data_IF_615527928452
#
_entry.id   IF_615527928452
#
_cell.length_a   1.000
_cell.length_b   1.000
_cell.length_c   1.000
_cell.angle_alpha   90.00
_cell.angle_beta   90.00
_cell.angle_gamma   90.00
#
_symmetry.space_group_name_H-M   'P 1'
#
loop_
_entity.id
_entity.type
_entity.pdbx_description
1 polymer ?
#
# COMPACT_ATOMS: atom_id res chain seq x y z
N UNK A 1 7.54 25.65 7.96
CA UNK A 1 8.75 24.70 8.65
C UNK A 1 9.26 23.93 7.92
N UNK A 2 10.14 23.41 7.45
CA UNK A 2 10.87 22.32 7.43
C UNK A 2 10.51 20.96 8.18
N UNK A 3 10.00 19.70 7.23
CA UNK A 3 9.43 18.27 8.54
C UNK A 3 11.09 17.88 8.79
N UNK A 4 11.85 17.85 10.16
CA UNK A 4 12.20 17.08 10.70
C UNK A 4 12.16 15.52 9.70
N UNK A 5 13.67 15.46 9.51
CA UNK A 5 13.59 14.32 8.74
C UNK A 5 13.74 13.02 9.10
N UNK A 6 12.45 12.50 9.21
CA UNK A 6 12.42 11.74 10.50
C UNK A 6 12.56 10.42 10.27
N UNK A 7 12.99 10.25 9.24
CA UNK A 7 14.22 9.15 8.68
C UNK A 7 15.78 9.21 7.83
N UNK A 8 16.60 10.17 8.61
CA UNK A 8 17.81 10.48 8.10
C UNK A 8 18.81 9.30 7.53
N UNK A 9 18.59 8.22 8.35
CA UNK A 9 19.52 7.00 7.68
C UNK A 9 18.72 6.73 6.27
N UNK A 10 17.10 6.73 6.27
CA UNK A 10 17.04 6.32 5.24
C UNK A 10 17.04 7.20 3.94
N UNK A 11 16.91 8.65 4.12
CA UNK A 11 17.17 9.63 2.98
C UNK A 11 18.58 9.00 2.81
N UNK A 12 19.52 9.16 3.70
CA UNK A 12 21.21 8.57 3.21
C UNK A 12 21.46 7.49 2.47
N UNK A 13 20.31 5.78 2.98
CA UNK A 13 20.83 5.25 2.17
C UNK A 13 19.78 5.07 0.79
N UNK A 14 19.02 5.80 0.48
CA UNK A 14 18.63 6.15 -1.13
C UNK A 14 19.24 6.95 -1.99
N UNK A 15 19.76 8.19 -1.37
CA UNK A 15 20.64 8.74 -2.35
C UNK A 15 22.44 7.95 -2.49
N UNK A 16 22.68 7.00 -1.33
CA UNK A 16 23.78 6.42 -1.89
C UNK A 16 23.46 4.99 -2.62
N UNK A 17 21.52 4.46 -3.06
CA UNK A 17 21.32 3.88 -3.92
C UNK A 17 21.35 4.51 -5.25
N UNK A 18 21.46 5.42 -5.24
CA UNK A 18 21.45 6.81 -6.32
C UNK A 18 22.83 6.61 -6.87
N UNK A 19 23.46 7.37 -5.81
CA UNK A 19 25.01 6.93 -6.53
C UNK A 19 25.88 5.91 -7.05
N UNK A 20 25.11 4.95 -6.34
CA UNK A 20 25.71 3.71 -7.18
C UNK A 20 24.56 3.24 -8.68
N UNK A 21 23.67 3.45 -8.84
CA UNK A 21 23.21 3.72 -10.22
C UNK A 21 23.38 4.36 -11.30
N UNK A 22 23.46 5.72 -10.36
CA UNK A 22 23.96 6.26 -11.63
C UNK A 22 25.38 6.34 -12.12
N UNK A 23 26.38 6.00 -11.10
CA UNK A 23 27.63 5.22 -11.54
C UNK A 23 27.33 3.77 -12.68
N UNK A 24 26.85 3.05 -12.43
CA UNK A 24 26.53 2.22 -13.31
C UNK A 24 25.91 2.82 -14.74
N UNK A 25 24.84 3.17 -14.87
CA UNK A 25 24.06 4.06 -15.92
C UNK A 25 25.26 4.61 -16.66
N UNK A 26 26.06 5.31 -16.25
CA UNK A 26 26.64 6.56 -16.90
C UNK A 26 28.02 5.73 -17.45
N UNK A 27 28.61 4.79 -16.98
CA UNK A 27 29.98 3.96 -17.53
C UNK A 27 29.30 2.56 -18.62
N UNK A 28 29.72 3.08 -20.00
CA UNK A 28 29.05 2.28 -20.85
C UNK A 28 29.29 0.78 -20.84
N UNK A 29 31.03 0.43 -20.17
CA UNK A 29 31.03 -0.52 -19.93
C UNK A 29 30.67 -1.60 -18.84
N UNK A 30 30.74 -0.77 -18.21
CA UNK A 30 30.17 -0.98 -16.43
C UNK A 30 28.12 -1.28 -16.58
N UNK A 31 27.51 -0.58 -17.21
CA UNK A 31 26.77 -1.19 -18.11
C UNK A 31 25.99 -2.11 -18.79
N UNK A 32 27.40 -2.52 -19.42
CA UNK A 32 27.09 -3.13 -20.20
C UNK A 32 27.02 -4.58 -19.73
N UNK A 33 28.44 -4.81 -19.06
CA UNK A 33 28.58 -5.98 -18.75
C UNK A 33 27.50 -6.45 -17.06
N UNK A 34 26.75 -5.67 -16.94
CA UNK A 34 26.01 -5.57 -15.99
C UNK A 34 24.48 -5.99 -16.64
N UNK A 35 24.43 -5.40 -17.99
CA UNK A 35 22.82 -5.93 -18.32
C UNK A 35 23.29 -7.42 -18.89
N UNK A 36 24.26 -7.87 -20.06
CA UNK A 36 24.35 -8.91 -20.28
C UNK A 36 25.20 -10.14 -19.42
N UNK A 37 26.09 -9.77 -18.62
CA UNK A 37 26.51 -11.10 -17.60
C UNK A 37 25.53 -11.55 -16.51
N UNK A 38 24.92 -9.87 -15.65
CA UNK A 38 24.30 -10.52 -14.06
C UNK A 38 23.01 -10.15 -14.29
N UNK A 39 22.37 -9.15 -15.34
CA UNK A 39 21.43 -9.44 -14.94
C UNK A 39 20.09 -9.86 -15.73
N UNK A 40 20.69 -10.46 -17.16
CA UNK A 40 20.18 -10.99 -17.97
C UNK A 40 19.23 -10.01 -18.60
N UNK A 41 19.99 -8.87 -19.15
CA UNK A 41 19.52 -7.48 -19.72
C UNK A 41 18.42 -6.77 -18.99
N UNK A 42 18.29 -7.11 -17.90
CA UNK A 42 16.97 -5.80 -16.85
C UNK A 42 17.73 -5.11 -16.14
N UNK A 43 17.02 -3.75 -16.25
CA UNK A 43 17.07 -2.84 -15.76
C UNK A 43 17.19 -2.71 -14.30
N UNK A 44 17.87 -1.88 -13.74
CA UNK A 44 17.66 -1.64 -12.44
C UNK A 44 16.82 -0.14 -12.06
N UNK A 45 16.44 0.31 -13.22
CA UNK A 45 15.73 1.81 -13.17
C UNK A 45 14.47 1.32 -13.85
N UNK A 46 13.82 1.29 -12.81
CA UNK A 46 11.88 1.17 -13.77
C UNK A 46 11.22 2.31 -13.68
N UNK A 47 10.92 3.08 -15.01
CA UNK A 47 9.84 4.10 -14.73
C UNK A 47 8.69 3.62 -14.36
N UNK A 48 8.22 4.49 -13.55
CA UNK A 48 6.60 4.42 -13.23
C UNK A 48 6.12 5.71 -13.50
N UNK A 49 4.28 6.07 -13.35
CA UNK A 49 3.85 7.24 -13.81
C UNK A 49 4.30 8.26 -12.65
N UNK A 50 4.60 8.02 -11.57
CA UNK A 50 4.70 8.73 -10.28
C UNK A 50 6.49 8.51 -10.26
N UNK A 51 7.22 9.78 -9.72
CA UNK A 51 8.12 9.49 -9.07
C UNK A 51 8.68 9.05 -7.70
N UNK A 52 7.18 8.62 -7.09
CA UNK A 52 7.47 8.10 -5.90
C UNK A 52 7.87 6.36 -6.27
N UNK A 53 6.57 5.71 -7.00
CA UNK A 53 7.04 4.63 -7.51
C UNK A 53 8.06 4.34 -8.23
N UNK A 54 8.60 5.21 -9.24
CA UNK A 54 10.16 4.94 -9.79
C UNK A 54 11.08 5.14 -8.62
N UNK A 55 11.00 5.47 -7.69
CA UNK A 55 12.07 5.63 -6.61
C UNK A 55 11.92 3.97 -5.79
N UNK A 56 10.88 3.93 -5.33
CA UNK A 56 10.90 2.68 -5.05
C UNK A 56 11.00 1.33 -5.17
N UNK A 57 10.58 1.69 -6.98
CA UNK A 57 10.75 -0.05 -7.81
C UNK A 57 11.61 -0.40 -8.16
N UNK A 58 12.95 1.10 -8.31
CA UNK A 58 14.05 0.78 -8.63
C UNK A 58 14.92 0.54 -7.69
N UNK A 59 15.15 1.11 -6.36
CA UNK A 59 15.02 0.61 -4.95
C UNK A 59 14.95 -0.83 -4.67
N UNK A 60 13.49 -1.51 -4.84
CA UNK A 60 13.09 -2.65 -5.00
C UNK A 60 14.16 -3.74 -6.16
N UNK A 61 14.40 -3.13 -7.52
CA UNK A 61 15.03 -3.80 -8.43
C UNK A 61 16.89 -3.69 -8.15
N UNK A 62 17.35 -3.12 -7.36
CA UNK A 62 18.92 -3.09 -6.90
C UNK A 62 18.73 -4.03 -6.30
N UNK A 63 18.00 -3.88 -5.49
CA UNK A 63 17.68 -5.05 -3.50
C UNK A 63 17.77 -6.46 -4.48
N UNK A 64 17.13 -6.55 -5.35
CA UNK A 64 16.44 -7.85 -6.12
C UNK A 64 18.09 -8.70 -6.74
N UNK A 65 18.80 -7.32 -7.37
CA UNK A 65 19.71 -8.01 -7.86
C UNK A 65 21.11 -7.62 -7.30
N UNK A 66 21.14 -7.78 -5.73
CA UNK A 66 22.11 -7.77 -4.80
C UNK A 66 23.44 -8.58 -4.92
N UNK A 67 23.17 -9.65 -5.01
CA UNK A 67 24.20 -10.98 -4.87
C UNK A 67 24.93 -10.82 -6.36
N UNK A 68 24.12 -10.69 -7.38
CA UNK A 68 24.47 -10.24 -8.81
C UNK A 68 25.44 -9.61 -8.92
N UNK A 69 25.65 -8.04 -8.60
CA UNK A 69 26.18 -6.64 -8.01
C UNK A 69 27.27 -7.09 -7.46
N UNK A 70 27.36 -7.61 -6.09
CA UNK A 70 28.58 -8.07 -5.54
C UNK A 70 29.39 -9.07 -6.26
N UNK A 71 28.74 -9.89 -7.02
CA UNK A 71 29.56 -10.52 -7.76
C UNK A 71 30.24 -9.88 -9.01
N UNK A 72 29.86 -9.07 -9.58
CA UNK A 72 30.19 -8.36 -10.57
C UNK A 72 31.16 -7.28 -9.90
N UNK A 73 30.93 -6.57 -9.13
CA UNK A 73 31.78 -5.73 -8.37
C UNK A 73 33.29 -6.47 -7.79
N UNK A 74 33.38 -7.28 -7.84
CA UNK A 74 34.58 -8.62 -7.47
C UNK A 74 35.10 -9.79 -8.13
N UNK A 75 34.69 -9.21 -9.63
CA UNK A 75 34.85 -9.84 -10.99
C UNK A 75 36.18 -9.52 -11.67
N UNK A 76 36.75 -10.71 -11.70
CA UNK A 76 37.85 -10.56 -13.01
C UNK A 76 37.72 -9.48 -13.55
N UNK A 77 36.93 -8.93 -14.46
CA UNK A 77 35.93 -8.44 -15.64
C UNK A 77 36.01 -6.77 -15.00
N UNK A 78 35.45 -6.41 -13.60
CA UNK A 78 35.43 -5.59 -12.88
C UNK A 78 37.18 -4.91 -12.56
N UNK A 79 38.06 -5.93 -12.69
CA UNK A 79 39.00 -5.48 -12.04
C UNK A 79 39.80 -5.17 -13.02
N UNK A 80 39.67 -5.71 -14.25
CA UNK A 80 40.63 -5.18 -15.51
C UNK A 80 39.74 -3.67 -16.19
N UNK A 81 38.90 -3.13 -15.62
CA UNK A 81 38.56 -1.97 -15.89
C UNK A 81 39.42 -0.81 -15.66
N UNK A 82 39.97 0.05 -16.24
CA UNK A 82 40.18 1.24 -15.75
C UNK A 82 38.94 1.76 -14.97
N UNK A 83 37.84 2.48 -14.72
CA UNK A 83 37.53 2.78 -14.14
C UNK A 83 37.25 2.25 -12.31
N UNK A 84 37.67 0.55 -12.07
CA UNK A 84 38.24 0.56 -11.04
C UNK A 84 38.76 0.95 -10.41
N UNK A 85 40.11 1.38 -11.01
CA UNK A 85 41.02 1.95 -10.14
C UNK A 85 41.07 3.28 -9.60
N UNK A 86 39.92 3.86 -9.72
CA UNK A 86 39.39 5.14 -9.42
C UNK A 86 38.76 5.52 -8.10
N UNK A 87 39.63 6.69 -7.71
CA UNK A 87 38.93 6.96 -6.43
C UNK A 87 36.67 6.69 -6.15
N UNK A 88 35.97 6.81 -7.61
CA UNK A 88 34.85 6.82 -7.39
C UNK A 88 34.44 5.24 -7.46
N UNK A 89 34.97 4.72 -8.83
CA UNK A 89 35.44 3.29 -8.43
C UNK A 89 35.18 2.39 -7.34
N UNK A 90 36.32 2.44 -6.86
CA UNK A 90 36.67 2.26 -4.92
C UNK A 90 35.41 2.59 -4.30
N UNK A 91 35.19 3.64 -4.07
CA UNK A 91 34.01 4.22 -3.65
C UNK A 91 32.43 3.44 -3.28
N UNK A 92 31.77 3.32 -4.74
CA UNK A 92 30.92 2.38 -5.51
C UNK A 92 31.32 0.81 -4.84
N UNK A 93 32.11 0.40 -5.10
CA UNK A 93 32.53 -1.04 -4.77
C UNK A 93 32.34 -1.07 -3.04
N UNK A 94 33.27 -0.53 -2.10
CA UNK A 94 33.24 -0.18 -1.10
C UNK A 94 31.61 -0.41 -0.91
N UNK A 95 30.55 0.84 -1.24
CA UNK A 95 29.15 0.60 -0.97
C UNK A 95 28.69 -0.80 -0.93
N UNK A 96 28.78 -1.52 -2.44
CA UNK A 96 28.14 -2.61 -2.81
C UNK A 96 28.85 -3.91 -2.34
N UNK A 97 29.85 -3.91 -1.28
CA UNK A 97 30.40 -4.79 -0.55
C UNK A 97 29.95 -4.67 0.88
N UNK A 98 29.59 -3.19 1.35
CA UNK A 98 28.97 -3.20 2.25
C UNK A 98 27.70 -3.71 3.03
N UNK A 99 28.05 -4.55 3.89
CA UNK A 99 26.30 -5.56 4.41
C UNK A 99 25.59 -4.50 5.22
N UNK A 100 26.30 -3.45 6.12
CA UNK A 100 25.02 -2.49 6.39
C UNK A 100 24.43 -1.74 5.19
N UNK A 101 24.86 -1.19 4.47
CA UNK A 101 23.89 -0.61 3.33
C UNK A 101 23.29 -1.49 3.15
N UNK A 102 23.33 -2.69 2.81
CA UNK A 102 21.95 -3.86 1.97
C UNK A 102 20.94 -4.38 3.26
N UNK A 103 21.38 -4.42 4.31
CA UNK A 103 20.82 -4.43 5.40
C UNK A 103 19.51 -3.05 5.58
N UNK A 104 19.81 -1.63 5.18
CA UNK A 104 19.06 -0.31 5.46
C UNK A 104 18.69 -0.39 4.11
N UNK A 105 18.92 -0.94 3.01
CA UNK A 105 18.20 -1.02 1.67
C UNK A 105 16.97 -2.04 1.83
N UNK A 106 17.43 -3.33 2.40
CA UNK A 106 16.19 -4.16 2.69
C UNK A 106 14.96 -3.63 3.38
N UNK A 107 15.54 -3.37 4.72
CA UNK A 107 14.36 -2.38 5.49
C UNK A 107 13.51 -1.71 4.94
N UNK A 108 14.53 -0.74 4.36
CA UNK A 108 13.26 0.41 3.46
C UNK A 108 12.18 -0.15 2.52
N UNK A 109 12.78 -1.28 1.46
CA UNK A 109 11.83 -2.14 0.49
C UNK A 109 11.02 -2.76 1.48
N UNK A 110 11.40 -3.21 2.31
CA UNK A 110 10.16 -4.01 2.91
C UNK A 110 9.41 -3.34 4.18
N UNK A 111 9.46 -2.49 4.47
CA UNK A 111 8.29 -1.39 5.21
C UNK A 111 7.25 -0.84 3.86
N UNK A 112 8.03 -0.55 2.56
CA UNK A 112 7.40 0.25 1.38
C UNK A 112 6.55 -0.54 0.85
N UNK A 113 6.85 -2.22 1.14
CA UNK A 113 6.45 -2.92 -0.01
C UNK A 113 4.76 -2.92 0.96
N UNK A 114 4.37 -2.71 2.00
CA UNK A 114 3.03 -2.77 2.68
C UNK A 114 2.58 -1.73 2.08
N UNK A 115 3.03 -0.38 1.59
CA UNK A 115 2.42 0.60 1.38
C UNK A 115 2.16 0.88 0.31
N UNK A 116 3.06 -0.16 -0.96
CA UNK A 116 2.54 -0.04 -2.06
C UNK A 116 1.82 -1.20 -2.69
N UNK A 117 1.40 -1.91 -1.78
CA UNK A 117 0.32 -2.77 -1.66
C UNK A 117 -1.28 -2.21 -1.67
N UNK A 118 -1.13 -1.16 -0.43
CA UNK A 118 -2.03 -0.27 -0.53
C UNK A 118 -2.39 0.51 -1.90
N UNK A 119 -1.52 1.42 -2.18
CA UNK A 119 -1.02 1.90 -3.70
C UNK A 119 -2.44 1.08 -4.93
N UNK A 120 -1.11 -0.32 -4.80
CA UNK A 120 -2.24 -1.20 -5.97
C UNK A 120 -3.66 -1.46 -5.79
N UNK A 121 -4.01 -1.66 -4.12
CA UNK A 121 -5.41 -1.61 -4.43
C UNK A 121 -6.25 -0.56 -4.60
N UNK A 122 -5.83 0.71 -4.41
CA UNK A 122 -6.55 2.08 -5.27
C UNK A 122 -6.94 2.15 -6.51
N UNK A 123 -5.17 1.84 -7.10
CA UNK A 123 -5.24 2.07 -8.99
C UNK A 123 -5.85 0.93 -9.53
N UNK A 124 -6.46 -0.27 -8.27
CA UNK A 124 -7.40 -1.17 -9.62
C UNK A 124 -8.53 -1.04 -9.52
N UNK A 125 -8.76 -0.77 -11.23
CA UNK A 125 -10.26 -0.63 -11.61
C UNK A 125 -10.91 -2.01 -11.62
N UNK A 126 -10.59 -2.87 -10.95
CA UNK A 126 -11.59 -4.33 -11.15
C UNK A 126 -12.45 -4.95 -9.90
N UNK A 127 -11.98 -3.83 -9.25
CA UNK A 127 -12.96 -3.52 -7.61
C UNK A 127 -13.04 -2.46 -7.26
N UNK A 128 -14.50 -2.08 -6.22
CA UNK A 128 -14.56 -0.96 -5.72
C UNK A 128 -13.36 -0.84 -4.56
N UNK A 129 -12.21 0.11 -4.54
CA UNK A 129 -11.56 -0.05 -3.62
C UNK A 129 -11.84 0.71 -2.02
N UNK A 130 -12.92 1.42 -2.19
CA UNK A 130 -13.14 2.30 -1.06
C UNK A 130 -13.70 1.53 0.18
N UNK A 131 -14.35 0.29 -0.13
CA UNK A 131 -14.94 -0.83 1.06
C UNK A 131 -13.68 -1.74 1.75
N UNK A 132 -12.75 -1.03 1.32
CA UNK A 132 -11.47 -1.91 1.49
C UNK A 132 -10.54 -1.24 1.95
N UNK A 133 -9.60 0.08 1.87
CA UNK A 133 -9.01 0.69 2.40
C UNK A 133 -8.86 0.47 3.32
N UNK A 134 -9.29 1.03 4.23
CA UNK A 134 -9.21 0.78 5.74
C UNK A 134 -8.66 -0.42 6.43
N UNK A 135 -9.20 -1.88 5.83
CA UNK A 135 -8.71 -2.69 6.03
C UNK A 135 -7.15 -3.16 5.56
N UNK A 136 -6.89 -2.66 4.54
CA UNK A 136 -5.51 -2.53 3.59
C UNK A 136 -4.48 -1.79 4.36
N UNK A 137 -4.89 -0.71 4.60
CA UNK A 137 -4.18 0.12 5.73
C UNK A 137 -3.64 -0.11 6.77
N UNK A 138 -4.63 -0.96 7.58
CA UNK A 138 -4.65 -1.56 9.30
C UNK A 138 -3.50 -2.76 9.05
N UNK A 139 -3.58 -3.26 7.79
CA UNK A 139 -3.13 -4.13 7.12
C UNK A 139 -1.53 -3.95 7.07
N UNK A 140 -1.45 -2.93 6.27
CA UNK A 140 0.00 -1.99 6.38
C UNK A 140 0.61 -1.98 7.82
N UNK A 141 -0.01 -1.28 8.40
CA UNK A 141 0.67 -0.87 10.17
C UNK A 141 1.05 -2.05 10.08
N UNK A 142 -0.08 -2.95 10.59
CA UNK A 142 0.51 -4.83 11.20
C UNK A 142 1.90 -5.14 10.59
N UNK A 143 1.78 -4.95 9.16
CA UNK A 143 3.16 -5.89 8.07
C UNK A 143 4.49 -5.17 8.61
N UNK A 144 4.32 -3.60 8.98
CA UNK A 144 5.54 -2.76 9.22
C UNK A 144 5.63 -2.93 10.68
N UNK A 145 4.70 -3.24 11.77
CA UNK A 145 5.29 -3.73 13.30
C UNK A 145 5.64 -5.49 12.85
N UNK A 146 5.22 -6.28 12.11
CA UNK A 146 5.76 -7.30 12.52
C UNK A 146 7.35 -7.67 11.80
N UNK A 147 7.25 -6.93 10.85
CA UNK A 147 9.02 -6.44 10.20
C UNK A 147 10.04 -5.88 11.16
N UNK A 148 9.36 -4.96 11.89
CA UNK A 148 10.58 -4.27 12.97
C UNK A 148 10.42 -4.86 14.20
N UNK A 149 9.84 -5.97 14.48
CA UNK A 149 9.59 -6.72 15.72
C UNK A 149 9.26 -5.95 17.22
N UNK A 150 9.58 -4.47 16.95
CA UNK A 150 9.33 -3.41 17.98
C UNK A 150 8.21 -3.03 17.64
N UNK A 151 7.40 -2.54 18.42
CA UNK A 151 6.57 -1.07 18.24
C UNK A 151 7.09 0.12 18.42
N UNK A 152 7.48 0.38 19.81
CA UNK A 152 8.49 1.48 19.53
C UNK A 152 9.58 2.19 18.45
N UNK A 153 9.87 1.24 17.41
CA UNK A 153 10.51 1.02 16.15
C UNK A 153 9.58 1.53 14.74
N UNK A 154 8.19 1.09 14.70
CA UNK A 154 6.75 1.01 14.09
C UNK A 154 6.73 2.49 14.02
N UNK A 155 6.13 2.96 15.56
CA UNK A 155 5.59 4.41 15.76
C UNK A 155 6.00 5.86 14.92
N UNK A 156 7.29 5.74 14.47
CA UNK A 156 7.60 6.86 13.46
C UNK A 156 6.94 6.53 11.97
N UNK A 157 6.69 5.78 11.89
CA UNK A 157 5.73 5.14 10.40
C UNK A 157 4.75 4.98 10.58
N UNK A 158 4.51 4.48 11.72
CA UNK A 158 2.55 5.08 11.61
C UNK A 158 2.36 6.50 12.35
N UNK A 159 3.09 6.94 12.89
CA UNK A 159 2.89 8.69 12.39
C UNK A 159 2.43 9.60 10.88
N UNK A 160 3.61 9.35 10.58
CA UNK A 160 3.93 9.13 8.98
C UNK A 160 2.49 8.82 8.29
N UNK A 161 2.63 7.83 7.93
CA UNK A 161 1.13 7.09 7.80
C UNK A 161 -0.57 7.59 8.30
N UNK A 162 -0.54 7.72 9.58
CA UNK A 162 -1.79 8.26 10.12
C UNK A 162 -2.17 10.11 9.57
N UNK A 163 -0.72 10.53 10.57
CA UNK A 163 -0.95 11.86 9.53
C UNK A 163 -1.22 12.04 8.28
N UNK A 164 -0.39 11.19 7.49
CA UNK A 164 -1.14 11.21 5.62
C UNK A 164 -2.46 10.83 5.57
N UNK A 165 -2.93 9.96 6.46
CA UNK A 165 -4.66 9.06 6.31
C UNK A 165 -4.99 10.08 6.39
N UNK A 166 -5.18 10.62 8.21
CA UNK A 166 -5.80 11.87 8.53
C UNK A 166 -6.25 12.98 7.62
N UNK A 167 -5.18 13.56 6.83
CA UNK A 167 -5.24 14.81 6.14
C UNK A 167 -5.18 14.71 4.67
N UNK A 168 -4.97 13.32 4.14
CA UNK A 168 -5.61 13.06 2.36
C UNK A 168 -6.29 12.27 2.06
N UNK A 169 -6.56 11.47 2.60
CA UNK A 169 -6.81 9.74 2.25
C UNK A 169 -8.34 9.31 3.37
N UNK A 170 -8.20 9.60 4.44
CA UNK A 170 -9.39 9.51 5.50
C UNK A 170 -10.47 10.20 4.97
N UNK A 171 -11.95 10.09 5.11
CA UNK A 171 -13.08 10.43 5.12
C UNK A 171 -13.93 9.70 5.59
N UNK A 172 -14.73 10.35 6.24
CA UNK A 172 -16.27 9.31 6.89
C UNK A 172 -17.01 8.69 5.96
N UNK A 173 -16.65 9.01 4.35
CA UNK A 173 -16.87 8.01 3.33
C UNK A 173 -16.51 6.65 3.33
N UNK A 174 -15.16 6.63 3.25
CA UNK A 174 -14.34 5.86 3.57
C UNK A 174 -14.31 4.45 5.10
N UNK A 175 -14.86 5.17 5.63
CA UNK A 175 -15.28 4.63 7.36
C UNK A 175 -16.52 3.70 7.07
N UNK A 176 -17.28 4.46 6.30
CA UNK A 176 -18.54 3.91 6.37
C UNK A 176 -18.54 2.89 5.30
N UNK A 177 -17.94 3.06 3.92
CA UNK A 177 -17.97 2.02 3.09
C UNK A 177 -17.13 0.41 3.86
N UNK A 178 -15.76 0.81 4.48
CA UNK A 178 -15.80 -0.37 5.42
C UNK A 178 -16.51 -0.97 6.43
N UNK A 179 -17.20 -0.12 7.42
CA UNK A 179 -18.16 -0.24 8.07
C UNK A 179 -19.65 -1.56 7.15
N UNK A 180 -20.08 -0.76 5.88
CA UNK A 180 -20.91 -1.87 5.02
C UNK A 180 -20.15 -2.61 4.26
N UNK A 181 -19.08 -2.87 4.23
CA UNK A 181 -18.53 -4.03 3.80
C UNK A 181 -18.97 -5.51 4.59
N UNK A 182 -20.15 -6.24 4.06
CA UNK A 182 -20.18 -7.41 4.87
C UNK A 182 -19.20 -8.64 4.90
N UNK A 183 -18.29 -8.64 3.87
CA UNK A 183 -17.36 -9.67 3.70
C UNK A 183 -16.21 -9.30 4.92
N UNK A 184 -15.92 -7.88 5.00
CA UNK A 184 -15.20 -7.60 6.23
C UNK A 184 -15.57 -7.66 7.74
N UNK A 185 -17.01 -6.51 7.53
CA UNK A 185 -17.86 -6.17 9.01
C UNK A 185 -18.44 -7.79 9.92
N UNK A 186 -18.01 -8.91 9.00
CA UNK A 186 -18.78 -10.16 9.79
C UNK A 186 -17.35 -11.38 9.44
N UNK A 187 -16.02 -10.57 9.38
CA UNK A 187 -14.89 -11.17 9.50
C UNK A 187 -14.56 -11.54 11.07
N UNK A 188 -14.32 -12.46 11.60
CA UNK A 188 -13.82 -12.41 12.83
C UNK A 188 -12.92 -11.22 13.46
N UNK A 189 -12.11 -11.25 12.60
CA UNK A 189 -10.69 -10.05 13.07
C UNK A 189 -11.58 -8.92 12.55
N UNK A 190 -12.66 -8.61 12.21
CA UNK A 190 -12.76 -7.26 12.02
C UNK A 190 -12.78 -6.34 12.82
N UNK A 191 -12.06 -5.43 12.96
CA UNK A 191 -11.72 -4.38 14.16
C UNK A 191 -12.87 -2.81 14.05
N UNK A 192 -13.65 -3.37 15.14
CA UNK A 192 -15.17 -2.20 15.26
C UNK A 192 -14.43 -0.95 15.99
N UNK A 193 -13.71 -0.47 15.36
CA UNK A 193 -12.96 1.13 15.86
C UNK A 193 -14.29 1.95 16.17
N UNK A 194 -13.77 2.52 17.05
CA UNK A 194 -14.58 4.04 17.40
C UNK A 194 -14.83 5.01 15.91
N UNK A 195 -14.14 4.95 15.73
CA UNK A 195 -13.52 5.57 13.81
C UNK A 195 -14.64 5.36 13.07
N UNK A 196 -14.64 3.95 12.56
CA UNK A 196 -15.52 3.67 11.85
C UNK A 196 -16.54 3.57 11.97
N UNK A 197 -17.11 3.48 13.61
CA UNK A 197 -18.68 3.71 13.59
C UNK A 197 -19.09 5.30 13.47
N UNK A 198 -18.23 6.05 13.67
CA UNK A 198 -18.17 7.82 13.75
C UNK A 198 -18.44 8.12 12.80
N UNK A 199 -17.47 7.45 11.52
CA UNK A 199 -17.36 7.67 9.93
C UNK A 199 -18.89 7.33 9.73
N UNK A 200 -19.37 6.13 9.83
CA UNK A 200 -20.86 5.61 9.32
C UNK A 200 -21.83 7.13 9.73
N UNK A 201 -22.19 7.43 10.92
CA UNK A 201 -22.73 8.48 11.11
C UNK A 201 -22.47 9.72 10.81
N UNK A 202 -21.01 10.00 10.69
CA UNK A 202 -21.39 11.05 10.14
C UNK A 202 -21.51 11.17 8.44
N UNK A 203 -21.70 10.21 7.82
CA UNK A 203 -21.76 9.82 6.83
C UNK A 203 -23.61 10.05 6.67
N UNK A 204 -24.06 9.24 7.44
CA UNK A 204 -25.58 8.96 7.20
C UNK A 204 -26.03 10.95 7.83
N UNK A 205 -25.48 11.39 8.86
CA UNK A 205 -25.86 12.83 9.29
C UNK A 205 -25.83 13.96 8.02
N UNK A 206 -24.93 13.67 7.04
CA UNK A 206 -24.32 14.35 6.25
C UNK A 206 -24.81 14.52 4.76
N UNK A 207 -25.24 13.33 4.71
CA UNK A 207 -25.99 12.67 3.38
C UNK A 207 -27.41 12.94 3.17
N UNK A 208 -27.81 12.39 4.68
CA UNK A 208 -29.80 12.49 4.90
C UNK A 208 -30.21 13.58 5.71
N UNK A 209 -30.71 14.52 5.11
CA UNK A 209 -31.49 15.35 5.57
C UNK A 209 -32.54 15.63 6.81
N UNK A 210 -33.67 14.02 5.88
CA UNK A 210 -34.67 14.03 6.58
C UNK A 210 -34.38 13.57 7.98
N UNK A 211 -34.71 14.06 8.87
CA UNK A 211 -34.88 13.02 10.12
C UNK A 211 -35.75 11.76 10.38
N UNK A 212 -36.59 11.56 9.33
CA UNK A 212 -37.35 10.25 9.53
C UNK A 212 -36.72 9.01 8.63
N UNK A 213 -35.85 9.54 8.05
CA UNK A 213 -35.50 8.67 7.00
C UNK A 213 -33.93 8.06 7.51
N UNK A 214 -33.47 9.33 8.53
CA UNK A 214 -32.15 8.57 9.36
C UNK A 214 -32.56 8.12 10.32
N UNK A 215 -34.24 8.28 11.00
CA UNK A 215 -34.36 6.82 11.89
C UNK A 215 -34.39 5.63 11.67
N UNK A 216 -35.02 5.46 10.24
CA UNK A 216 -35.26 4.48 9.29
C UNK A 216 -33.46 3.34 8.79
N UNK A 217 -32.96 4.16 8.90
CA UNK A 217 -31.26 3.90 8.25
C UNK A 217 -30.78 3.25 9.74
N UNK A 218 -30.56 4.40 11.09
CA UNK A 218 -30.31 4.09 12.44
C UNK A 218 -30.87 2.75 12.82
N UNK A 219 -32.20 2.41 12.54
CA UNK A 219 -32.99 1.14 12.62
C UNK A 219 -32.63 -0.33 11.30
N UNK A 220 -32.11 -0.22 10.51
CA UNK A 220 -31.42 -0.63 9.09
C UNK A 220 -30.10 -0.72 9.51
N UNK A 221 -29.14 0.11 9.85
CA UNK A 221 -27.87 -0.14 10.66
C UNK A 221 -27.78 -1.33 12.02
N UNK A 222 -29.09 -0.91 12.70
CA UNK A 222 -28.79 -1.91 14.01
C UNK A 222 -29.26 -3.86 13.47
N UNK A 223 -30.04 -4.12 12.40
CA UNK A 223 -30.48 -5.17 11.41
C UNK A 223 -29.33 -5.78 11.22
N UNK A 224 -28.38 -4.76 10.00
CA UNK A 224 -27.50 -5.17 9.59
C UNK A 224 -26.40 -5.42 10.71
N UNK A 225 -26.18 -5.18 11.62
CA UNK A 225 -24.91 -5.56 12.58
C UNK A 225 -25.76 -7.05 13.07
N UNK A 226 -26.72 -6.81 13.73
CA UNK A 226 -27.46 -7.98 13.95
C UNK A 226 -27.38 -9.47 13.02
N UNK A 227 -27.50 -9.20 11.79
CA UNK A 227 -28.14 -10.29 10.98
C UNK A 227 -29.46 -10.65 11.17
N UNK A 228 -30.47 -9.50 11.15
CA UNK A 228 -31.55 -9.68 11.50
C UNK A 228 -32.52 -9.53 10.18
N UNK A 229 -33.26 -10.14 10.11
CA UNK A 229 -34.59 -9.95 8.90
C UNK A 229 -33.38 -10.76 7.47
N UNK A 230 -33.87 -9.76 6.70
CA UNK A 230 -32.90 -10.05 5.47
C UNK A 230 -31.32 -10.37 5.13
N UNK A 231 -30.83 -9.47 6.03
CA UNK A 231 -29.52 -9.76 6.15
C UNK A 231 -28.90 -10.42 6.80
N UNK A 232 -29.93 -11.13 7.87
CA UNK A 232 -29.44 -12.89 8.69
C UNK A 232 -29.78 -13.93 7.33
N UNK A 233 -30.64 -13.97 5.91
CA UNK A 233 -31.28 -15.00 5.28
C UNK A 233 -29.60 -16.16 4.76
N UNK A 234 -30.10 -17.42 4.72
CA UNK A 234 -28.86 -18.20 4.26
C UNK A 234 -28.35 -17.89 2.79
N UNK A 235 -28.87 -17.28 1.74
CA UNK A 235 -28.45 -16.28 0.80
C UNK A 235 -27.63 -15.20 1.05
N UNK A 236 -27.93 -14.14 2.25
CA UNK A 236 -27.35 -12.87 2.14
C UNK A 236 -26.28 -13.52 2.95
N UNK A 237 -26.13 -14.39 4.16
CA UNK A 237 -25.13 -15.06 4.63
C UNK A 237 -24.01 -15.55 3.77
N UNK A 238 -24.32 -16.23 2.96
CA UNK A 238 -23.49 -16.82 1.74
C UNK A 238 -22.73 -16.38 0.98
N UNK A 239 -23.60 -14.74 0.79
CA UNK A 239 -22.13 -13.93 -0.29
C UNK A 239 -21.52 -12.98 0.28
N UNK A 240 -21.78 -12.31 1.84
CA UNK A 240 -20.84 -11.85 2.35
C UNK A 240 -20.12 -11.56 1.40
N UNK A 241 -19.01 -12.69 1.82
CA UNK A 241 -17.80 -12.62 1.18
C UNK A 241 -17.42 -12.47 -0.45
N UNK A 242 -18.55 -12.96 -1.34
CA UNK A 242 -18.30 -13.06 -2.45
C UNK A 242 -19.17 -11.69 -3.31
N UNK A 243 -19.67 -10.92 -2.88
CA UNK A 243 -20.32 -9.80 -3.59
C UNK A 243 -19.69 -8.62 -2.81
N UNK A 244 -18.72 -8.33 -3.69
CA UNK A 244 -18.23 -6.44 -3.93
C UNK A 244 -19.01 -5.39 -3.51
N UNK A 245 -18.56 -4.99 -1.97
CA UNK A 245 -19.26 -3.47 -2.00
C UNK A 245 -19.24 -2.42 -3.23
N UNK A 246 -20.67 -2.29 -4.00
CA UNK A 246 -20.76 -1.48 -4.99
C UNK A 246 -20.42 -0.27 -4.59
N UNK A 247 -19.71 0.80 -5.51
CA UNK A 247 -19.66 2.16 -5.56
C UNK A 247 -21.36 2.85 -5.40
N UNK A 248 -21.46 2.89 -4.77
CA UNK A 248 -22.63 3.64 -4.28
C UNK A 248 -22.86 5.05 -5.16
N UNK A 249 -23.03 5.10 -6.29
CA UNK A 249 -23.32 6.27 -6.95
C UNK A 249 -24.92 7.63 -6.20
N UNK A 250 -23.65 8.51 -6.04
CA UNK A 250 -24.74 9.21 -4.79
C UNK A 250 -26.07 10.04 -5.59
N UNK A 251 -26.39 9.92 -7.00
CA UNK A 251 -27.44 10.18 -7.32
C UNK A 251 -28.67 8.75 -7.85
N UNK A 252 -28.64 7.52 -6.84
CA UNK A 252 -29.30 6.64 -6.82
C UNK A 252 -29.77 6.38 -5.56
N UNK A 253 -29.59 7.49 -4.79
CA UNK A 253 -30.10 7.38 -3.21
C UNK A 253 -31.69 7.22 -3.29
N UNK A 254 -32.30 7.49 -3.87
CA UNK A 254 -33.76 6.91 -4.05
C UNK A 254 -33.96 5.75 -4.28
N UNK A 255 -33.10 4.86 -4.83
CA UNK A 255 -32.97 3.56 -5.42
C UNK A 255 -32.46 2.48 -5.06
N UNK A 256 -31.51 2.44 -4.12
CA UNK A 256 -30.51 1.33 -3.95
C UNK A 256 -30.96 0.73 -2.91
N UNK A 257 -32.06 0.76 -1.97
CA UNK A 257 -32.76 -0.50 -1.46
C UNK A 257 -33.72 -1.26 -2.17
N UNK A 258 -33.82 -1.14 -3.09
CA UNK A 258 -34.83 -2.23 -3.86
C UNK A 258 -34.43 -3.33 -4.97
N UNK A 259 -32.82 -3.97 -4.86
CA UNK A 259 -32.37 -4.26 -5.50
C UNK A 259 -32.01 -5.91 -5.25
N UNK A 260 -32.51 -5.95 -3.53
CA UNK A 260 -32.52 -7.10 -3.17
C UNK A 260 -33.41 -7.73 -2.31
N UNK A 261 -34.19 -8.53 -3.04
CA UNK A 261 -35.74 -9.62 -3.00
C UNK A 261 -37.00 -9.15 -3.91
N UNK A 262 -37.11 -9.50 -5.17
CA UNK A 262 -38.10 -10.88 -5.82
C UNK A 262 -37.82 -10.76 -6.81
N UNK A 263 -38.19 -12.08 -7.13
CA UNK A 263 -38.16 -12.68 -8.82
C UNK A 263 -39.33 -12.28 -9.08
N UNK A 264 -38.94 -11.87 -10.54
CA UNK A 264 -40.25 -11.53 -11.49
C UNK A 264 -40.45 -12.76 -12.06
N UNK A 265 -41.86 -12.79 -11.21
CA UNK A 265 -42.88 -13.72 -12.21
C UNK A 265 -43.46 -13.39 -13.10
N UNK A 266 -43.46 -14.01 -14.36
CA UNK A 266 -44.05 -13.86 -15.08
C UNK A 266 -45.56 -14.39 -15.37
N UNK A 267 -46.64 -13.73 -15.20
CA UNK A 267 -47.46 -13.61 -16.38
C UNK A 267 -48.13 -12.74 -15.75
#
# INVERSE_FOLDING_TARGET
MAKPNLFPKNAVTIDTARKVTRFIYNHTHVLHIMRRDYTNRRDLIRPAITRFATNFISLQCLYKFRNELRQMFTSNAWSAMSVSSTLVGEEISGIVLDNSFWKNVEHIVSVSESLVKVLRLVDSEDKPAMGYLHEAMDKAKKAIQRRLKKKSESLPYWRVIDRRWETQLHSPLHAAAYFLNPGLYFDPKFDKQREVKRGMNDVVEKLVCDDDIRDIIVRQITDYKRSHHSFGSATAVRNRAKMSPVLVDVNEIGAFFSIFILPKETD
#
